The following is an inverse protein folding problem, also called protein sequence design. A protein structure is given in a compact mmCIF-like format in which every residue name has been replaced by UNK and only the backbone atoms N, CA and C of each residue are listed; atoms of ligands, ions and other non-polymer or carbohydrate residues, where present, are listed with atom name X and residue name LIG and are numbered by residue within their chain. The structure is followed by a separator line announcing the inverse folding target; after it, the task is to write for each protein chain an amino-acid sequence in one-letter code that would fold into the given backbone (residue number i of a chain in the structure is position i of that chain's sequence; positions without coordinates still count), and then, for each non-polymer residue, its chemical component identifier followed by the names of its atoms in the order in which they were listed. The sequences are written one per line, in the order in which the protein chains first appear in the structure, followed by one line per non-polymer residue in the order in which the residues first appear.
data_IF_745072063559
#
_entry.id   IF_745072063559
#
_cell.length_a   1.000
_cell.length_b   1.000
_cell.length_c   1.000
_cell.angle_alpha   90.00
_cell.angle_beta   90.00
_cell.angle_gamma   90.00
#
_symmetry.space_group_name_H-M   'P 1'
#
loop_
_entity.id
_entity.type
_entity.pdbx_description
1 polymer ?
#
# COMPACT_ATOMS: atom_id res chain seq x y z
N UNK A 1 11.54 16.73 -0.23
CA UNK A 1 11.46 15.85 0.48
C UNK A 1 10.38 14.71 -0.03
N UNK A 2 10.99 13.74 0.82
CA UNK A 2 9.70 12.22 0.50
C UNK A 2 8.14 12.28 0.38
N UNK A 3 7.33 12.51 -0.63
CA UNK A 3 5.81 12.97 -0.26
C UNK A 3 4.82 11.59 0.23
N UNK A 4 5.44 10.55 -0.36
CA UNK A 4 4.61 9.12 0.04
C UNK A 4 5.27 8.18 -0.52
N UNK A 5 5.54 6.63 0.16
CA UNK A 5 5.80 5.82 0.12
C UNK A 5 4.68 4.79 -0.61
N UNK A 6 4.94 3.98 -1.84
CA UNK A 6 4.08 3.07 -2.66
C UNK A 6 4.17 1.32 -2.45
N UNK A 7 3.81 0.89 -2.39
CA UNK A 7 3.59 -0.59 -1.93
C UNK A 7 3.06 -1.52 -3.27
N UNK A 8 3.95 -1.75 -4.13
CA UNK A 8 2.97 -3.11 -4.86
C UNK A 8 2.16 -4.35 -4.46
N UNK A 9 0.93 -4.54 -4.86
CA UNK A 9 0.30 -6.06 -4.38
C UNK A 9 -0.03 -6.42 -5.35
N UNK A 10 -0.13 -7.70 -5.72
CA UNK A 10 -0.73 -8.53 -6.39
C UNK A 10 -2.35 -8.39 -6.57
N UNK A 11 -3.01 -8.47 -5.32
CA UNK A 11 -4.51 -8.31 -4.93
C UNK A 11 -4.79 -6.87 -4.19
N UNK A 12 -5.01 -6.30 -4.28
CA UNK A 12 -5.68 -4.82 -3.79
C UNK A 12 -6.86 -4.79 -3.29
N UNK A 13 -7.59 -5.35 -3.72
CA UNK A 13 -8.78 -5.40 -2.54
C UNK A 13 -8.66 -6.16 -1.13
N UNK A 14 -8.29 -7.35 -1.18
CA UNK A 14 -7.64 -8.28 -0.51
C UNK A 14 -7.13 -7.85 0.61
N UNK A 15 -6.00 -7.35 0.24
CA UNK A 15 -4.75 -6.52 0.74
C UNK A 15 -5.59 -5.45 1.57
N UNK A 16 -6.57 -4.49 0.71
CA UNK A 16 -7.15 -3.06 1.42
C UNK A 16 -8.51 -3.72 2.27
N UNK A 17 -8.91 -4.85 2.37
CA UNK A 17 -9.18 -5.21 3.45
C UNK A 17 -8.69 -6.01 4.14
N UNK A 18 -7.48 -6.30 4.50
CA UNK A 18 -6.10 -6.86 5.27
C UNK A 18 -5.90 -5.79 6.24
N UNK A 19 -5.43 -5.25 5.26
CA UNK A 19 -4.81 -3.54 6.18
C UNK A 19 -6.01 -2.89 7.11
N UNK A 20 -6.82 -2.91 6.41
CA UNK A 20 -7.99 -2.57 7.34
C UNK A 20 -8.32 -3.28 8.72
N UNK A 21 -8.62 -4.13 8.28
CA UNK A 21 -8.65 -5.40 9.59
C UNK A 21 -7.79 -5.47 10.94
N UNK A 22 -6.43 -4.60 10.32
CA UNK A 22 -5.32 -4.47 11.33
C UNK A 22 -5.67 -3.22 11.68
N UNK A 23 -7.09 -2.39 11.75
CA UNK A 23 -6.95 -1.33 12.69
C UNK A 23 -5.80 -0.02 11.98
N UNK A 24 -5.57 -0.52 10.29
CA UNK A 24 -4.61 0.79 9.81
C UNK A 24 -5.42 1.72 8.92
N UNK A 25 -5.85 2.88 9.49
CA UNK A 25 -7.07 4.34 8.90
C UNK A 25 -6.67 4.10 7.00
N UNK A 26 -7.61 3.51 6.18
CA UNK A 26 -7.52 3.79 4.71
C UNK A 26 -8.09 5.08 4.62
N UNK A 27 -7.50 5.75 3.70
CA UNK A 27 -8.37 7.11 2.97
C UNK A 27 -9.20 6.78 2.19
N UNK A 28 -8.69 6.04 1.13
CA UNK A 28 -9.72 4.99 -0.18
C UNK A 28 -10.31 3.77 0.58
N UNK A 29 -11.51 3.89 1.03
CA UNK A 29 -12.12 2.49 1.25
C UNK A 29 -12.58 1.43 0.20
N UNK A 30 -12.44 2.02 -1.16
CA UNK A 30 -12.37 0.90 -2.37
C UNK A 30 -10.89 1.03 -3.12
N UNK A 31 -10.56 0.58 -3.82
CA UNK A 31 -9.67 0.83 -4.88
C UNK A 31 -9.89 1.64 -5.84
N UNK A 32 -9.19 2.67 -6.16
CA UNK A 32 -9.89 3.95 -7.22
C UNK A 32 -8.67 4.17 -8.68
N UNK A 33 -8.96 4.22 -9.89
CA UNK A 33 -8.00 4.43 -11.08
C UNK A 33 -7.08 5.18 -10.53
N UNK A 34 -5.52 4.66 -10.82
CA UNK A 34 -4.69 5.28 -10.59
C UNK A 34 -3.95 6.10 -12.03
N UNK A 35 -2.32 6.24 -11.99
CA UNK A 35 -1.99 6.44 -13.34
C UNK A 35 -1.65 5.58 -14.14
N UNK A 36 -1.65 5.81 -15.64
CA UNK A 36 -0.68 4.53 -16.38
C UNK A 36 -2.01 3.03 -16.41
N UNK A 37 -3.40 3.18 -15.86
CA UNK A 37 -4.16 1.64 -15.40
C UNK A 37 -3.89 1.60 -14.65
N UNK A 38 -3.27 1.76 -12.99
CA UNK A 38 -3.13 1.35 -12.19
C UNK A 38 -4.62 1.35 -11.52
N UNK A 39 -4.48 0.48 -10.12
CA UNK A 39 -5.10 0.72 -9.08
C UNK A 39 -4.42 0.90 -8.21
N UNK A 40 -5.13 2.13 -7.23
CA UNK A 40 -4.60 2.70 -5.94
C UNK A 40 -5.55 2.80 -4.43
N UNK A 41 -4.85 2.30 -3.24
CA UNK A 41 -5.50 2.83 -2.06
C UNK A 41 -4.70 3.71 -1.35
N UNK A 42 -4.43 4.58 -0.34
CA UNK A 42 -4.09 5.59 0.07
C UNK A 42 -4.55 5.23 1.84
N UNK A 43 -3.32 5.32 2.44
CA UNK A 43 -3.72 5.48 4.09
C UNK A 43 -3.22 6.26 4.57
N UNK A 44 -3.72 6.57 5.97
CA UNK A 44 -3.46 8.24 6.71
C UNK A 44 -2.20 7.70 7.10
N UNK A 45 -1.17 9.12 7.13
CA UNK A 45 0.09 9.20 8.07
C UNK A 45 -0.14 8.81 9.32
N UNK A 46 -0.87 9.06 9.89
CA UNK A 46 -1.40 8.75 11.58
C UNK A 46 -1.08 7.35 11.82
N UNK A 47 -1.50 6.13 11.00
CA UNK A 47 -1.25 4.86 11.21
C UNK A 47 -0.26 4.55 10.29
N UNK A 48 0.44 5.26 9.70
CA UNK A 48 1.83 4.45 8.73
C UNK A 48 2.99 5.57 9.09
N UNK A 49 3.00 6.10 10.45
CA UNK A 49 4.72 6.44 10.99
C UNK A 49 4.95 7.75 10.21
N UNK A 50 4.05 8.64 10.07
CA UNK A 50 3.71 9.96 9.53
C UNK A 50 4.02 10.29 7.89
N UNK A 51 4.05 9.17 7.43
CA UNK A 51 4.16 9.40 6.09
C UNK A 51 2.88 8.76 5.06
N UNK A 52 2.67 9.66 4.29
CA UNK A 52 1.68 9.22 3.04
C UNK A 52 1.81 7.78 2.67
N UNK A 53 1.05 6.85 2.95
CA UNK A 53 0.93 5.45 2.29
C UNK A 53 0.32 5.15 0.95
N UNK A 54 0.79 4.33 0.31
CA UNK A 54 -0.23 4.07 -1.32
C UNK A 54 0.11 2.27 -1.59
N UNK A 55 -0.69 1.62 -1.72
CA UNK A 55 -1.02 0.67 -2.10
C UNK A 55 -1.42 0.43 -3.19
N UNK A 56 -0.40 -0.01 -4.75
CA UNK A 56 -0.70 0.15 -5.90
C UNK A 56 -0.82 -1.68 -6.65
N UNK A 57 -1.87 -1.54 -7.45
CA UNK A 57 -1.58 -2.82 -8.36
C UNK A 57 -1.59 -2.18 -9.48
N UNK A 58 -1.09 -3.31 -10.25
CA UNK A 58 -0.46 -3.06 -12.13
C UNK A 58 -1.47 -4.30 -12.63
N UNK A 59 -1.72 -3.86 -13.46
CA UNK A 59 -2.23 -4.59 -14.42
C UNK A 59 -1.45 -6.12 -14.87
N UNK A 60 -2.10 -7.09 -15.26
CA UNK A 60 -1.06 -7.97 -15.87
C UNK A 60 -0.42 -7.67 -17.33
N UNK A 61 -1.21 -6.50 -17.79
CA UNK A 61 -0.35 -6.23 -19.38
C UNK A 61 0.89 -5.26 -19.19
N UNK A 62 0.95 -4.59 -17.98
CA UNK A 62 2.31 -3.73 -17.21
C UNK A 62 3.34 -5.08 -17.25
N UNK A 63 3.36 -6.00 -16.45
CA UNK A 63 4.72 -7.12 -16.11
C UNK A 63 5.24 -7.64 -17.48
N UNK A 64 4.05 -7.81 -18.45
CA UNK A 64 4.16 -8.27 -19.96
C UNK A 64 5.07 -7.41 -20.59
N UNK A 65 4.90 -6.39 -20.58
CA UNK A 65 5.42 -5.33 -21.28
C UNK A 65 6.76 -4.34 -20.76
N UNK A 66 7.07 -4.12 -19.39
CA UNK A 66 7.81 -4.08 -18.72
C UNK A 66 8.88 -4.42 -17.50
N UNK A 67 8.24 -6.14 -17.50
CA UNK A 67 8.74 -6.76 -16.67
C UNK A 67 8.61 -6.90 -15.61
N UNK A 68 8.57 -7.59 -14.50
CA UNK A 68 7.97 -7.44 -13.18
C UNK A 68 9.45 -7.26 -12.27
N UNK A 69 9.86 -5.77 -12.77
CA UNK A 69 10.82 -5.23 -12.14
C UNK A 69 11.27 -5.50 -10.31
N UNK A 70 12.17 -5.94 -9.58
CA UNK A 70 12.74 -5.90 -8.57
C UNK A 70 11.66 -5.78 -6.92
N UNK A 71 10.58 -4.94 -6.99
CA UNK A 71 9.26 -4.50 -5.78
C UNK A 71 9.37 -5.73 -5.23
N UNK A 72 9.42 -7.53 -6.40
CA UNK A 72 8.75 -8.20 -5.66
C UNK A 72 8.72 -8.93 -4.17
N UNK A 73 10.26 -8.45 -3.53
CA UNK A 73 10.47 -9.43 -2.71
C UNK A 73 10.71 -8.26 -1.42
N UNK A 74 10.47 -7.15 -0.69
CA UNK A 74 9.81 -6.77 0.48
C UNK A 74 7.90 -6.74 0.44
N UNK A 75 7.58 -8.21 -0.17
CA UNK A 75 6.14 -8.06 -0.47
C UNK A 75 5.19 -8.40 0.53
N UNK A 76 5.65 -8.49 2.11
CA UNK A 76 4.63 -8.52 2.99
C UNK A 76 5.14 -8.24 4.93
N UNK A 77 6.99 -7.59 4.84
CA UNK A 77 7.05 -7.27 6.47
C UNK A 77 6.76 -6.22 6.54
N UNK A 78 7.21 -5.04 5.68
CA UNK A 78 7.25 -3.43 6.09
C UNK A 78 5.92 -2.86 6.18
N UNK A 79 4.51 -3.15 5.79
CA UNK A 79 3.22 -2.46 5.98
C UNK A 79 2.91 -2.64 7.51
N UNK A 80 3.42 -4.30 8.05
CA UNK A 80 3.17 -4.54 9.41
C UNK A 80 3.90 -3.74 10.27
N UNK A 81 4.75 -3.83 10.34
CA UNK A 81 6.12 -3.20 10.96
C UNK A 81 5.94 -1.58 11.25
N UNK A 82 5.76 -0.54 10.08
CA UNK A 82 5.72 0.78 9.99
C UNK A 82 4.42 1.36 11.12
N UNK A 83 3.17 0.34 10.86
CA UNK A 83 2.07 0.55 11.37
C UNK A 83 1.65 0.05 12.94
N UNK A 84 3.04 -0.51 13.53
CA UNK A 84 2.05 -1.17 15.05
C UNK A 84 3.40 -0.66 16.02
N UNK A 85 3.88 0.22 15.31
CA UNK A 85 5.24 1.70 16.52
C UNK A 85 4.08 2.06 17.24
N UNK A 86 3.15 2.25 17.61
CA UNK A 86 2.67 3.57 18.15
C UNK A 86 1.63 3.23 19.35
N UNK A 87 1.16 1.88 19.61
CA UNK A 87 0.63 1.36 20.68
C UNK A 87 1.44 1.42 22.01
N UNK A 88 2.36 2.41 22.73
CA UNK A 88 3.11 2.65 23.66
C UNK A 88 3.18 3.72 24.29
N UNK A 89 2.18 4.87 24.75
CA UNK A 89 2.17 6.18 25.42
C UNK A 89 0.89 6.40 25.86
N UNK A 90 1.01 5.81 27.16
CA UNK A 90 -0.08 5.99 28.79
C UNK A 90 0.17 7.82 28.46
#
# INVERSE_FOLDING_TARGET
GVHHIAYETDDIEGDLERIKSMGIEAIDQKPRPGLEGTLVAFFHPKSCGGVLTELVWYDKYWHKKYGKSFITTIKHLIMLHACRGQRERI
#
